data_IF_993899664401
#
_entry.id   IF_993899664401
#
_cell.length_a   1.000
_cell.length_b   1.000
_cell.length_c   1.000
_cell.angle_alpha   90.00
_cell.angle_beta   90.00
_cell.angle_gamma   90.00
#
_symmetry.space_group_name_H-M   'P 1'
#
loop_
_entity.id
_entity.type
_entity.pdbx_description
1 polymer ?
#
# COMPACT_ATOMS: atom_id res chain seq x y z
N UNK A 1 22.05 -1.28 -21.15
CA UNK A 1 21.07 -0.53 -21.71
C UNK A 1 19.88 -0.01 -21.12
N UNK A 2 19.34 -0.69 -19.92
CA UNK A 2 18.41 -0.05 -18.84
C UNK A 2 18.64 1.09 -18.21
N UNK A 3 20.12 1.27 -17.75
CA UNK A 3 20.48 2.57 -17.01
C UNK A 3 19.77 3.92 -17.33
N UNK A 4 19.51 3.95 -18.99
CA UNK A 4 19.37 5.66 -19.01
C UNK A 4 18.20 5.96 -19.00
N UNK A 5 17.33 4.47 -18.91
CA UNK A 5 15.82 5.09 -19.03
C UNK A 5 14.97 5.12 -17.50
N UNK A 6 16.19 4.41 -16.66
CA UNK A 6 15.89 4.25 -15.34
C UNK A 6 15.73 5.10 -14.23
N UNK A 7 16.36 5.99 -14.76
CA UNK A 7 17.19 7.36 -13.77
C UNK A 7 16.34 8.54 -13.74
N UNK A 8 15.34 8.40 -14.52
CA UNK A 8 14.01 9.51 -14.54
C UNK A 8 13.21 8.86 -14.42
N UNK A 9 11.74 9.32 -13.54
CA UNK A 9 10.53 8.61 -13.25
C UNK A 9 9.94 8.67 -14.84
N UNK A 10 10.18 9.69 -15.08
CA UNK A 10 8.52 10.23 -16.58
C UNK A 10 9.19 10.30 -17.53
N UNK A 11 10.26 8.67 -17.41
CA UNK A 11 10.34 8.76 -19.25
C UNK A 11 9.92 7.52 -19.58
N UNK A 12 9.33 7.36 -20.76
CA UNK A 12 9.52 6.13 -21.34
C UNK A 12 10.84 4.84 -22.19
N UNK A 13 10.63 3.68 -21.85
CA UNK A 13 11.85 3.06 -22.23
C UNK A 13 11.97 2.87 -23.92
N UNK A 14 12.44 2.33 -24.64
CA UNK A 14 12.19 1.90 -26.14
C UNK A 14 11.09 0.80 -26.24
N UNK A 15 10.84 0.00 -25.27
CA UNK A 15 9.83 -0.32 -25.32
C UNK A 15 8.65 0.02 -24.89
N UNK A 16 8.33 0.86 -24.79
CA UNK A 16 7.19 1.50 -24.10
C UNK A 16 6.93 2.00 -22.30
N UNK A 17 8.10 1.27 -21.40
CA UNK A 17 7.62 0.72 -20.13
C UNK A 17 7.59 2.24 -19.42
N UNK A 18 7.59 2.15 -18.35
CA UNK A 18 8.09 3.21 -16.89
C UNK A 18 8.75 2.26 -16.42
N UNK A 19 9.82 1.92 -16.27
CA UNK A 19 10.39 1.31 -15.22
C UNK A 19 10.63 1.21 -13.66
N UNK A 20 10.39 2.73 -13.29
CA UNK A 20 10.34 3.31 -12.12
C UNK A 20 8.83 2.51 -11.43
N UNK A 21 7.97 3.20 -12.40
CA UNK A 21 6.63 1.79 -11.77
C UNK A 21 6.87 0.86 -11.64
N UNK A 22 7.56 -0.20 -12.73
CA UNK A 22 7.45 -0.99 -12.30
C UNK A 22 8.47 -1.89 -11.33
N UNK A 23 9.63 -0.91 -10.88
CA UNK A 23 10.34 -1.05 -9.88
C UNK A 23 9.09 -1.40 -8.20
N UNK A 24 8.35 -0.09 -8.56
CA UNK A 24 7.56 0.22 -7.36
C UNK A 24 6.39 -1.47 -7.21
N UNK A 25 6.00 -2.10 -8.34
CA UNK A 25 5.55 -2.91 -8.21
C UNK A 25 6.22 -3.86 -7.94
N UNK A 26 7.41 -4.79 -7.82
CA UNK A 26 8.32 -5.04 -7.32
C UNK A 26 8.24 -5.09 -5.79
N UNK A 27 8.53 -3.60 -5.53
CA UNK A 27 8.90 -3.28 -4.28
C UNK A 27 7.12 -3.53 -3.28
N UNK A 28 6.05 -3.65 -3.93
CA UNK A 28 5.35 -4.17 -3.31
C UNK A 28 5.27 -6.11 -3.23
N UNK A 29 6.12 -6.89 -4.43
CA UNK A 29 5.15 -7.77 -4.08
C UNK A 29 6.27 -8.55 -2.42
N UNK A 30 7.19 -7.89 -2.39
CA UNK A 30 7.94 -8.12 -1.05
C UNK A 30 7.44 -7.59 -0.29
N UNK A 31 6.16 -6.77 0.42
CA UNK A 31 5.35 -6.26 1.33
C UNK A 31 4.02 -7.34 1.98
N UNK A 32 4.15 -7.17 3.55
CA UNK A 32 2.94 -8.27 3.79
C UNK A 32 1.81 -8.03 3.00
N UNK A 33 1.18 -9.36 2.71
CA UNK A 33 -0.33 -9.31 2.02
C UNK A 33 -1.30 -8.93 3.06
N UNK A 34 -1.88 -8.33 2.13
CA UNK A 34 -3.58 -8.00 2.07
C UNK A 34 -4.67 -8.46 1.38
N UNK A 35 -5.48 -8.99 2.09
CA UNK A 35 -6.70 -9.42 1.08
C UNK A 35 -7.94 -8.86 1.85
N UNK A 36 -9.21 -8.51 0.97
CA UNK A 36 -10.46 -8.48 0.56
C UNK A 36 -11.07 -9.47 0.46
N UNK A 37 -12.48 -10.18 0.88
CA UNK A 37 -13.56 -10.72 0.75
C UNK A 37 -14.91 -10.26 0.87
N UNK A 38 -15.31 -9.97 -0.73
CA UNK A 38 -16.54 -9.18 -0.49
C UNK A 38 -17.53 -10.66 -0.05
N UNK A 39 -18.68 -10.21 0.89
CA UNK A 39 -19.89 -10.88 1.21
C UNK A 39 -21.01 -10.21 0.95
N UNK A 40 -21.97 -11.14 0.75
CA UNK A 40 -23.93 -10.49 0.57
C UNK A 40 -23.71 -9.33 1.20
N UNK A 41 -23.65 -9.25 2.96
CA UNK A 41 -23.81 -8.48 4.04
C UNK A 41 -22.35 -7.39 4.33
N UNK A 42 -21.84 -7.48 3.37
CA UNK A 42 -20.62 -6.40 3.27
C UNK A 42 -19.33 -6.95 3.26
N UNK A 43 -18.00 -6.46 3.71
CA UNK A 43 -16.67 -6.96 3.14
C UNK A 43 -15.96 -6.73 4.00
N UNK A 44 -14.91 -7.95 4.42
CA UNK A 44 -13.61 -7.99 5.31
C UNK A 44 -12.47 -8.13 4.33
N UNK A 45 -11.67 -7.20 5.07
CA UNK A 45 -9.89 -6.72 4.98
C UNK A 45 -9.14 -7.98 6.00
N UNK A 46 -8.29 -8.37 5.56
CA UNK A 46 -7.29 -8.99 6.42
C UNK A 46 -5.88 -8.68 5.63
N UNK A 47 -4.90 -7.88 6.61
CA UNK A 47 -3.27 -7.72 6.50
C UNK A 47 -2.68 -8.42 7.49
N UNK A 48 -1.29 -9.02 6.91
CA UNK A 48 -0.01 -9.86 7.13
C UNK A 48 0.18 -9.25 8.01
N UNK A 49 0.38 -8.82 9.42
CA UNK A 49 1.17 -8.08 10.05
C UNK A 49 2.46 -8.46 10.20
N UNK A 50 3.28 -8.47 9.63
CA UNK A 50 4.77 -8.71 9.21
C UNK A 50 5.81 -8.53 10.43
N UNK A 51 5.36 -7.69 11.40
CA UNK A 51 6.68 -6.67 12.55
C UNK A 51 6.10 -7.38 13.63
N UNK A 52 6.36 -9.06 14.25
CA UNK A 52 5.54 -9.68 15.31
C UNK A 52 7.16 -9.65 16.16
N UNK A 53 7.02 -8.41 16.75
CA UNK A 53 8.28 -8.37 18.03
C UNK A 53 7.08 -8.40 19.78
N UNK A 54 8.24 -9.31 20.58
CA UNK A 54 7.50 -9.21 21.94
C UNK A 54 7.53 -7.82 23.03
N UNK A 55 8.31 -6.79 22.40
CA UNK A 55 8.81 -5.74 22.61
C UNK A 55 7.83 -4.59 21.55
N UNK A 56 6.77 -4.71 20.87
CA UNK A 56 5.42 -4.03 20.19
C UNK A 56 4.73 -3.78 21.24
N UNK A 57 4.16 -2.75 21.87
CA UNK A 57 2.82 -2.37 22.07
C UNK A 57 1.97 -2.58 21.01
N UNK A 58 0.78 -3.83 21.16
CA UNK A 58 -0.01 -4.27 20.64
C UNK A 58 -1.02 -3.30 21.04
N UNK A 59 -0.93 -2.16 21.91
CA UNK A 59 -2.41 -1.23 22.29
C UNK A 59 -2.73 -0.47 20.80
N UNK A 60 -1.86 -0.21 19.32
CA UNK A 60 -2.22 0.50 18.47
C UNK A 60 -3.09 -0.37 17.17
N UNK A 61 -4.45 0.16 16.80
CA UNK A 61 -4.92 -0.26 15.83
C UNK A 61 -3.99 -0.51 14.83
N UNK A 62 -4.87 -2.19 13.69
CA UNK A 62 -4.30 -2.60 12.53
C UNK A 62 -2.91 -1.31 11.92
N UNK A 63 -1.65 -2.09 12.11
CA UNK A 63 -0.43 -1.70 11.04
C UNK A 63 -1.02 -1.07 9.85
N UNK A 64 -2.43 -2.01 8.80
CA UNK A 64 -2.20 -2.33 7.77
C UNK A 64 -3.62 -1.68 7.12
N UNK A 65 -4.43 -1.61 8.23
CA UNK A 65 -5.88 -1.27 8.33
C UNK A 65 -6.33 -0.19 8.58
N UNK A 66 -6.69 1.23 8.00
CA UNK A 66 -6.78 2.50 8.69
C UNK A 66 -8.23 2.29 7.93
N UNK A 67 -9.27 2.86 9.10
CA UNK A 67 -10.49 4.06 9.01
C UNK A 67 -10.21 5.10 7.77
N UNK A 68 -11.14 5.19 6.78
CA UNK A 68 -11.22 6.99 5.97
C UNK A 68 -12.62 7.34 6.49
N UNK A 69 -13.60 6.87 6.41
CA UNK A 69 -14.74 7.42 7.04
C UNK A 69 -15.03 6.49 7.49
N UNK A 70 -16.80 6.78 8.27
CA UNK A 70 -17.65 5.84 9.12
C UNK A 70 -17.95 4.60 8.13
N UNK A 71 -17.75 4.49 6.60
CA UNK A 71 -18.72 3.56 6.10
C UNK A 71 -17.24 3.16 4.78
N UNK A 72 -16.14 3.27 4.91
CA UNK A 72 -14.82 3.58 4.56
C UNK A 72 -13.56 2.75 4.93
N UNK A 73 -13.04 2.49 4.65
CA UNK A 73 -12.03 1.28 5.10
C UNK A 73 -11.38 0.98 3.97
N UNK A 74 -9.58 1.15 4.08
CA UNK A 74 -8.36 0.48 3.25
C UNK A 74 -7.77 0.07 3.86
N UNK A 75 -6.90 -1.03 2.88
CA UNK A 75 -6.10 -1.92 3.67
C UNK A 75 -5.11 -1.35 2.79
N UNK A 76 -3.53 -1.49 3.32
CA UNK A 76 -2.72 -1.04 2.55
C UNK A 76 -1.24 -2.29 2.38
N UNK A 77 -0.34 -2.23 1.34
CA UNK A 77 0.53 -3.17 1.13
C UNK A 77 1.16 -2.20 0.35
N UNK A 78 3.03 -2.20 0.88
CA UNK A 78 4.02 -1.22 0.27
C UNK A 78 4.81 -0.51 1.78
N UNK A 79 5.61 0.16 0.67
CA UNK A 79 6.14 1.42 1.79
C UNK A 79 5.22 1.94 2.94
N UNK A 80 5.39 1.99 4.01
CA UNK A 80 4.14 2.70 4.88
C UNK A 80 4.38 4.34 5.33
N UNK A 81 5.55 4.81 5.08
CA UNK A 81 5.94 5.89 4.79
C UNK A 81 4.64 6.46 3.65
N UNK A 82 4.71 6.34 2.82
CA UNK A 82 3.94 6.35 1.46
C UNK A 82 2.46 6.27 2.02
N UNK A 83 2.04 5.10 2.67
CA UNK A 83 0.97 4.82 3.16
C UNK A 83 0.16 5.56 3.83
N UNK A 84 1.12 6.51 4.84
CA UNK A 84 0.10 7.44 5.74
C UNK A 84 -0.03 8.71 4.96
N UNK A 85 0.85 9.14 4.15
CA UNK A 85 0.64 10.34 3.28
C UNK A 85 -0.71 10.05 2.51
N UNK A 86 -0.50 9.06 1.90
CA UNK A 86 -2.30 8.66 0.99
C UNK A 86 -3.39 8.79 1.77
N UNK A 87 -3.18 7.75 2.79
CA UNK A 87 -4.38 7.84 3.59
C UNK A 87 -4.76 9.03 4.50
N UNK A 88 -3.96 10.07 4.86
CA UNK A 88 -4.21 11.12 5.20
C UNK A 88 -5.47 12.16 4.09
N UNK A 89 -4.35 12.30 3.27
CA UNK A 89 -5.22 12.76 2.00
C UNK A 89 -6.59 12.11 1.36
N UNK A 90 -6.52 10.83 1.42
CA UNK A 90 -8.15 9.91 1.56
C UNK A 90 -8.88 10.64 2.31
N UNK A 91 -8.64 10.43 3.49
CA UNK A 91 -9.06 11.13 4.47
C UNK A 91 -10.20 12.81 4.45
N UNK A 92 -9.05 13.68 3.74
CA UNK A 92 -9.12 14.58 3.32
C UNK A 92 -10.78 15.22 2.22
N UNK A 93 -10.04 13.79 1.52
CA UNK A 93 -11.20 14.14 0.16
C UNK A 93 -12.36 13.25 0.71
N UNK A 94 -12.23 12.12 1.79
CA UNK A 94 -13.69 11.80 2.08
C UNK A 94 -14.43 12.36 2.92
N UNK A 95 -14.03 13.93 3.73
CA UNK A 95 -15.36 14.32 4.26
C UNK A 95 -16.29 15.25 3.39
#
# INVERSE_FOLDING_TARGET
MARRYDTRATIFSPEGRLYQVEYALEAISHSGASLGILADDGVVLAGEKRNISPLLDDVKYSEKIYKIHDDLCCSVSGITSDANVLINELRMIGQ
#
